data_IF_159737576731
#
_entry.id   IF_159737576731
#
_cell.length_a   1.000
_cell.length_b   1.000
_cell.length_c   1.000
_cell.angle_alpha   90.00
_cell.angle_beta   90.00
_cell.angle_gamma   90.00
#
_symmetry.space_group_name_H-M   'P 1'
#
loop_
_entity.id
_entity.type
_entity.pdbx_description
1 polymer ?
#
# COMPACT_ATOMS: atom_id res chain seq x y z
N UNK A 1 23.26 22.19 -8.42
CA UNK A 1 21.92 21.92 -8.49
C UNK A 1 21.96 20.91 -9.96
N UNK A 2 21.08 20.37 -9.76
CA UNK A 2 20.72 18.59 -10.51
C UNK A 2 21.44 17.76 -9.76
N UNK A 3 21.10 16.93 -9.33
CA UNK A 3 19.49 15.96 -9.24
C UNK A 3 19.46 14.94 -11.03
N UNK A 4 20.28 14.18 -10.96
CA UNK A 4 19.46 13.16 -11.57
C UNK A 4 19.69 11.83 -10.94
N UNK A 5 19.16 11.42 -9.58
CA UNK A 5 19.12 10.02 -9.77
C UNK A 5 18.69 9.13 -10.53
N UNK A 6 19.89 8.03 -10.97
CA UNK A 6 19.20 6.59 -11.26
C UNK A 6 17.73 6.22 -11.71
N UNK A 7 18.15 6.70 -13.14
CA UNK A 7 16.93 6.30 -14.51
C UNK A 7 17.60 5.17 -14.84
N UNK A 8 17.18 4.10 -14.52
CA UNK A 8 17.52 2.40 -14.89
C UNK A 8 16.18 2.07 -15.56
N UNK A 9 16.62 2.05 -16.93
CA UNK A 9 15.23 1.77 -17.99
C UNK A 9 15.03 0.42 -17.68
N UNK A 10 15.01 -0.80 -16.85
CA UNK A 10 15.33 -2.30 -16.83
C UNK A 10 14.51 -2.93 -15.56
N UNK A 11 13.30 -3.33 -16.31
CA UNK A 11 12.73 -4.71 -15.89
C UNK A 11 11.86 -4.05 -14.69
N UNK A 12 10.70 -3.41 -14.78
CA UNK A 12 10.32 -2.95 -12.86
C UNK A 12 9.53 -4.12 -12.59
N UNK A 13 10.56 -4.88 -11.89
CA UNK A 13 10.92 -5.92 -11.29
C UNK A 13 10.63 -5.65 -9.51
N UNK A 14 9.60 -5.95 -8.99
CA UNK A 14 8.89 -6.40 -7.53
C UNK A 14 9.75 -6.34 -6.86
N UNK A 15 10.90 -6.11 -5.95
CA UNK A 15 11.72 -6.43 -4.92
C UNK A 15 11.03 -7.36 -3.86
N UNK A 16 9.44 -6.85 -3.67
CA UNK A 16 8.90 -7.33 -2.67
C UNK A 16 8.00 -8.88 -3.12
N UNK A 17 8.21 -9.00 -4.11
CA UNK A 17 7.38 -10.38 -4.96
C UNK A 17 8.41 -11.41 -6.08
N UNK A 18 9.46 -10.47 -6.45
CA UNK A 18 10.31 -10.86 -7.47
C UNK A 18 9.41 -11.15 -8.64
N UNK A 19 8.62 -10.44 -8.65
CA UNK A 19 7.29 -10.20 -10.62
C UNK A 19 7.78 -9.03 -11.04
N UNK A 20 7.86 -9.27 -12.28
CA UNK A 20 7.88 -7.92 -13.07
C UNK A 20 7.23 -7.21 -14.17
N UNK A 21 7.14 -6.12 -14.72
CA UNK A 21 6.18 -5.06 -15.10
C UNK A 21 5.60 -4.45 -14.09
N UNK A 22 5.86 -4.46 -12.49
CA UNK A 22 5.60 -3.30 -11.39
C UNK A 22 6.84 -2.90 -10.57
N UNK A 23 6.62 -1.95 -10.17
CA UNK A 23 7.25 -2.28 -8.99
C UNK A 23 7.09 -2.22 -7.17
N UNK A 24 7.88 -2.68 -6.30
CA UNK A 24 7.28 -2.72 -4.75
C UNK A 24 6.06 -1.96 -4.84
N UNK A 25 6.05 -0.47 -4.97
CA UNK A 25 4.75 0.03 -4.32
C UNK A 25 3.84 0.15 -5.19
N UNK A 26 3.63 -0.80 -6.45
CA UNK A 26 2.40 -1.42 -6.94
C UNK A 26 2.26 -2.80 -7.19
N UNK A 27 3.04 -3.47 -6.00
CA UNK A 27 3.32 -4.71 -5.87
C UNK A 27 2.07 -5.12 -4.85
N UNK A 28 0.66 -5.45 -5.49
CA UNK A 28 -0.39 -6.15 -4.57
C UNK A 28 -0.08 -7.17 -4.04
N UNK A 29 0.71 -8.35 -4.56
CA UNK A 29 1.10 -9.71 -4.07
C UNK A 29 2.35 -9.59 -2.49
N UNK A 30 2.75 -8.56 -2.50
CA UNK A 30 3.87 -7.96 -1.83
C UNK A 30 3.10 -7.11 -0.59
N UNK A 31 2.07 -6.55 -0.63
CA UNK A 31 1.20 -5.68 -0.11
C UNK A 31 -0.02 -6.64 0.57
N UNK A 32 0.43 -6.57 2.29
CA UNK A 32 -1.06 -7.24 3.40
C UNK A 32 -2.09 -6.17 2.71
N UNK A 33 -3.33 -6.55 2.38
CA UNK A 33 -4.43 -5.81 2.60
C UNK A 33 -4.65 -5.53 4.27
N UNK A 34 -4.71 -3.84 4.16
CA UNK A 34 -4.72 -3.61 5.99
C UNK A 34 -6.28 -3.54 6.39
N UNK A 35 -7.09 -4.22 5.72
CA UNK A 35 -8.99 -4.41 6.20
C UNK A 35 -8.44 -5.97 6.60
N UNK A 36 -8.42 -6.92 5.75
CA UNK A 36 -8.40 -8.36 6.44
C UNK A 36 -6.96 -8.96 6.79
N UNK A 37 -5.86 -8.34 5.91
CA UNK A 37 -4.77 -8.59 6.01
C UNK A 37 -4.03 -10.02 5.12
N UNK A 38 -5.25 -10.23 4.62
CA UNK A 38 -4.83 -10.90 2.90
C UNK A 38 -3.79 -10.44 2.13
N UNK A 39 -3.04 -11.32 1.23
CA UNK A 39 -2.26 -10.96 0.20
C UNK A 39 -3.12 -10.85 -1.25
N UNK A 40 -2.39 -10.19 -2.13
CA UNK A 40 -2.99 -9.87 -3.90
C UNK A 40 -4.00 -9.39 -3.77
N UNK A 41 -4.55 -8.70 -3.07
CA UNK A 41 -5.43 -7.54 -3.27
C UNK A 41 -5.35 -5.99 -2.19
N UNK A 42 -5.10 -4.88 -2.49
CA UNK A 42 -5.46 -3.75 -1.98
C UNK A 42 -6.75 -3.51 -1.07
N UNK A 43 -6.93 -2.86 0.19
CA UNK A 43 -7.93 -2.64 1.10
C UNK A 43 -8.99 -1.71 0.19
N UNK A 44 -8.53 -1.16 -0.95
CA UNK A 44 -9.30 -0.69 -1.82
C UNK A 44 -10.23 -1.56 -2.61
N UNK A 45 -9.67 -2.78 -2.85
CA UNK A 45 -9.88 -3.91 -3.63
C UNK A 45 -10.60 -4.91 -2.67
N UNK A 46 -10.67 -4.49 -1.49
CA UNK A 46 -10.69 -6.15 -0.31
C UNK A 46 -12.48 -6.01 -0.64
N UNK A 47 -12.93 -7.30 -0.79
CA UNK A 47 -14.19 -7.76 -0.79
C UNK A 47 -14.73 -8.41 0.99
N UNK A 48 -13.87 -8.36 1.59
CA UNK A 48 -14.27 -8.26 3.45
C UNK A 48 -15.25 -7.34 3.69
N UNK A 49 -16.23 -7.66 4.32
CA UNK A 49 -16.79 -6.21 5.10
C UNK A 49 -15.48 -5.76 5.65
N UNK A 50 -15.60 -4.68 5.47
CA UNK A 50 -14.38 -3.34 5.91
C UNK A 50 -14.57 -3.77 7.35
N UNK A 51 -13.46 -4.19 7.89
CA UNK A 51 -13.47 -4.04 9.14
C UNK A 51 -13.42 -2.39 9.53
N UNK A 52 -14.94 -2.16 10.58
CA UNK A 52 -14.70 -1.12 10.82
C UNK A 52 -13.69 -0.07 11.80
N UNK A 53 -12.70 -1.02 12.46
CA UNK A 53 -11.69 -0.76 12.65
C UNK A 53 -10.55 0.17 11.66
N UNK A 54 -11.29 1.30 11.22
CA UNK A 54 -10.08 1.72 10.93
C UNK A 54 -10.03 2.86 11.51
N UNK A 55 -8.95 2.67 11.35
CA UNK A 55 -7.92 3.54 12.49
C UNK A 55 -7.21 4.47 11.27
N UNK A 56 -6.99 5.53 11.74
CA UNK A 56 -6.09 6.59 11.65
C UNK A 56 -4.95 6.43 10.83
N UNK A 57 -4.57 6.53 9.37
CA UNK A 57 -3.17 6.50 9.10
C UNK A 57 -2.42 7.52 9.35
N UNK A 58 -2.56 8.59 9.95
CA UNK A 58 -2.02 9.36 10.85
C UNK A 58 -1.41 8.96 12.25
N UNK A 59 -2.58 8.68 13.12
CA UNK A 59 -2.51 8.75 14.39
C UNK A 59 -2.37 7.14 15.03
N UNK A 60 -3.15 6.33 13.86
CA UNK A 60 -3.04 4.79 14.38
C UNK A 60 -4.34 4.46 14.94
N UNK A 61 -5.04 5.61 15.58
CA UNK A 61 -6.42 5.16 16.58
C UNK A 61 -7.39 4.81 15.73
N UNK A 62 -8.47 4.46 16.39
CA UNK A 62 -9.77 3.53 15.81
C UNK A 62 -10.86 4.59 15.76
N UNK A 63 -12.06 4.65 14.99
CA UNK A 63 -12.61 5.49 15.17
C UNK A 63 -12.68 6.60 14.22
N UNK A 64 -12.09 6.60 13.58
CA UNK A 64 -11.79 8.04 12.50
C UNK A 64 -10.38 7.21 11.00
N UNK A 65 -10.63 7.72 10.24
CA UNK A 65 -9.41 7.87 9.25
C UNK A 65 -8.97 9.09 9.26
N UNK A 66 -7.99 9.20 8.23
CA UNK A 66 -6.82 10.18 8.64
C UNK A 66 -7.69 12.03 7.82
N UNK A 67 -8.37 11.77 7.26
CA UNK A 67 -9.45 12.49 6.65
C UNK A 67 -10.53 13.42 7.87
N UNK A 68 -10.57 12.51 8.69
CA UNK A 68 -11.25 12.91 10.09
C UNK A 68 -10.27 12.77 11.24
N UNK A 69 -8.96 12.97 11.46
CA UNK A 69 -8.22 12.80 12.25
C UNK A 69 -8.05 14.22 12.85
N UNK A 70 -8.51 14.44 14.47
CA UNK A 70 -7.95 15.47 15.17
C UNK A 70 -6.72 15.70 14.77
N UNK A 71 -6.50 17.11 14.30
CA UNK A 71 -5.61 17.27 14.27
C UNK A 71 -3.79 17.03 15.03
#
# INVERSE_FOLDING_TARGET
YQNQGYGAPRGQTCYSCGGFGHMSRDCTQGQKCYNCGEVGHLSRDCSAEISHDRVCYKCKQPGHVQAACPN
#
